data_IF_395477497426
#
_entry.id   IF_395477497426
#
_cell.length_a   1.000
_cell.length_b   1.000
_cell.length_c   1.000
_cell.angle_alpha   90.00
_cell.angle_beta   90.00
_cell.angle_gamma   90.00
#
_symmetry.space_group_name_H-M   'P 1'
#
loop_
_entity.id
_entity.type
_entity.pdbx_description
1 polymer ?
#
# COMPACT_ATOMS: atom_id res chain seq x y z
N UNK A 1 0.34 19.40 31.24
CA UNK A 1 1.46 18.77 30.46
C UNK A 1 1.93 19.54 28.92
N UNK A 2 2.24 20.15 28.97
CA UNK A 2 2.51 20.39 27.45
C UNK A 2 3.33 20.05 26.58
N UNK A 3 3.16 19.06 25.42
CA UNK A 3 3.79 18.09 24.69
C UNK A 3 5.16 18.91 24.18
N UNK A 4 5.88 18.33 23.87
CA UNK A 4 7.10 18.85 22.68
C UNK A 4 6.44 19.03 21.97
N UNK A 5 7.42 20.28 20.91
CA UNK A 5 7.29 20.29 19.38
C UNK A 5 6.82 19.24 18.50
N UNK A 6 7.74 18.30 18.83
CA UNK A 6 7.58 16.90 17.57
C UNK A 6 6.27 16.12 17.93
N UNK A 7 6.34 15.90 19.34
CA UNK A 7 5.27 14.88 19.83
C UNK A 7 3.91 15.96 19.71
N UNK A 8 3.66 17.32 19.33
CA UNK A 8 2.71 17.45 19.02
C UNK A 8 2.39 17.50 17.64
N UNK A 9 3.10 17.31 16.72
CA UNK A 9 3.19 17.11 15.49
C UNK A 9 3.20 15.71 14.99
N UNK A 10 3.28 14.89 15.56
CA UNK A 10 3.19 13.08 15.48
C UNK A 10 1.47 13.51 16.01
N UNK A 11 1.23 13.80 16.89
CA UNK A 11 -0.05 13.77 17.40
C UNK A 11 -1.59 14.00 16.12
N UNK A 12 -0.85 15.18 15.52
CA UNK A 12 -1.92 16.35 14.67
C UNK A 12 -1.72 15.38 13.66
N UNK A 13 -1.21 14.77 13.30
CA UNK A 13 -0.72 13.80 12.19
C UNK A 13 -1.36 12.62 12.36
N UNK A 14 -1.42 12.09 13.68
CA UNK A 14 -2.66 11.15 13.75
C UNK A 14 -3.65 11.24 13.56
N UNK A 15 -4.09 12.49 14.49
CA UNK A 15 -5.79 12.94 14.36
C UNK A 15 -6.46 12.85 12.97
N UNK A 16 -5.04 13.21 11.86
CA UNK A 16 -5.71 13.93 10.50
C UNK A 16 -6.31 12.58 9.95
N UNK A 17 -4.62 11.33 10.54
CA UNK A 17 -5.04 9.97 9.55
C UNK A 17 -6.49 9.19 10.10
N UNK A 18 -6.64 9.19 11.22
CA UNK A 18 -8.16 8.57 12.17
C UNK A 18 -9.23 9.55 11.74
N UNK A 19 -9.16 10.59 11.37
CA UNK A 19 -10.37 11.47 10.66
C UNK A 19 -10.35 11.18 8.90
N UNK A 20 -9.49 10.22 8.55
CA UNK A 20 -9.05 10.33 7.03
C UNK A 20 -9.79 8.50 7.17
N UNK A 21 -9.47 8.15 7.57
CA UNK A 21 -10.03 6.82 8.01
C UNK A 21 -11.51 6.83 8.46
N UNK A 22 -11.93 7.34 9.53
CA UNK A 22 -13.37 7.65 9.56
C UNK A 22 -14.54 7.90 8.45
N UNK A 23 -14.24 9.31 7.61
CA UNK A 23 -14.73 9.36 6.72
C UNK A 23 -14.31 8.42 5.48
N UNK A 24 -13.57 7.58 5.09
CA UNK A 24 -13.73 6.26 4.32
C UNK A 24 -14.45 5.26 4.54
N UNK A 25 -14.51 4.98 5.97
CA UNK A 25 -15.50 4.07 6.63
C UNK A 25 -16.44 4.57 6.09
N UNK A 26 -17.05 5.45 6.63
CA UNK A 26 -18.46 5.73 6.47
C UNK A 26 -18.80 6.16 4.86
N UNK A 27 -17.92 6.69 3.80
CA UNK A 27 -18.24 6.45 2.58
C UNK A 27 -18.41 4.92 1.90
N UNK A 28 -17.47 3.96 2.47
CA UNK A 28 -18.02 2.64 2.01
C UNK A 28 -19.22 2.11 2.81
N UNK A 29 -19.48 2.12 3.80
CA UNK A 29 -20.66 1.54 4.29
C UNK A 29 -22.03 2.08 4.10
N UNK A 30 -21.66 3.85 3.37
CA UNK A 30 -23.03 4.20 2.45
C UNK A 30 -22.95 3.21 1.05
N UNK A 31 -21.78 3.07 0.86
CA UNK A 31 -21.59 2.60 -0.92
C UNK A 31 -22.14 1.13 -0.70
N UNK A 32 -22.19 0.10 0.44
CA UNK A 32 -22.11 -1.33 0.29
C UNK A 32 -23.33 -1.53 0.74
N UNK A 33 -24.12 -0.72 1.69
CA UNK A 33 -25.37 -0.22 2.57
C UNK A 33 -25.15 -0.97 3.86
N UNK A 34 -24.04 -1.75 4.13
CA UNK A 34 -23.53 -2.65 5.33
C UNK A 34 -22.35 -2.38 5.65
N UNK A 35 -21.93 -2.68 6.97
CA UNK A 35 -20.78 -2.54 7.86
C UNK A 35 -19.92 -3.76 7.12
N UNK A 36 -18.44 -3.31 6.69
CA UNK A 36 -17.79 -4.09 5.98
C UNK A 36 -16.49 -4.13 7.09
N UNK A 37 -15.75 -5.47 7.29
CA UNK A 37 -14.33 -5.30 7.86
C UNK A 37 -13.42 -4.42 6.86
N UNK A 38 -12.58 -3.45 7.47
CA UNK A 38 -11.87 -2.50 6.78
C UNK A 38 -10.52 -2.46 7.94
N UNK A 39 -9.51 -2.86 7.16
CA UNK A 39 -7.55 -3.15 7.31
C UNK A 39 -7.30 -1.51 6.22
N UNK A 40 -7.23 -0.47 7.60
CA UNK A 40 -6.19 0.93 7.21
C UNK A 40 -4.96 0.15 6.97
N UNK A 41 -4.23 1.86 6.33
CA UNK A 41 -2.80 1.80 6.99
C UNK A 41 -2.02 1.62 8.41
N UNK A 42 -0.89 1.17 8.39
CA UNK A 42 -0.16 0.81 9.59
C UNK A 42 0.99 1.15 9.53
N UNK A 43 2.20 0.96 10.50
CA UNK A 43 3.32 1.54 10.82
C UNK A 43 4.12 3.03 11.37
N UNK A 44 4.84 3.44 10.86
CA UNK A 44 5.67 4.53 11.38
C UNK A 44 4.40 6.09 10.27
N UNK A 45 4.08 6.32 10.96
CA UNK A 45 3.21 7.66 10.27
C UNK A 45 4.24 8.86 9.72
N UNK A 46 5.77 8.95 10.39
CA UNK A 46 6.82 9.49 9.72
C UNK A 46 7.75 9.40 9.21
N UNK A 47 6.92 7.88 8.76
CA UNK A 47 8.33 7.51 7.96
C UNK A 47 8.40 7.87 6.18
N UNK A 48 9.61 7.99 5.65
CA UNK A 48 9.50 8.44 4.39
C UNK A 48 9.28 7.25 3.42
N UNK A 49 9.08 6.17 3.99
CA UNK A 49 9.11 5.31 2.61
C UNK A 49 7.96 4.61 3.04
N UNK A 50 6.57 4.32 1.86
CA UNK A 50 5.68 4.02 1.99
C UNK A 50 5.23 2.64 1.10
N UNK A 51 4.67 2.05 1.74
CA UNK A 51 4.33 0.58 0.76
C UNK A 51 3.07 0.70 0.33
N UNK A 52 2.38 1.12 -0.98
CA UNK A 52 0.85 0.55 -1.41
C UNK A 52 0.80 -0.52 -1.95
N UNK A 53 -0.42 -1.22 -1.67
CA UNK A 53 -0.54 -2.76 -2.50
C UNK A 53 -2.21 -1.81 -2.76
N UNK A 54 -3.04 -3.84 -2.75
CA UNK A 54 -3.83 -2.98 -4.00
C UNK A 54 -5.34 -3.47 -3.23
N UNK A 55 -4.84 -4.49 -2.12
CA UNK A 55 -6.29 -4.54 -1.05
C UNK A 55 -6.00 -5.97 -0.23
N UNK A 56 -6.35 -5.71 1.06
CA UNK A 56 -6.63 -6.84 2.04
C UNK A 56 -6.78 -7.97 1.55
N UNK A 57 -6.28 -9.39 2.10
CA UNK A 57 -6.68 -10.38 2.00
C UNK A 57 -7.20 -10.87 3.28
N UNK A 58 -8.15 -12.50 3.13
CA UNK A 58 -8.54 -13.09 4.59
C UNK A 58 -7.50 -12.74 5.68
N UNK A 59 -6.21 -12.92 6.24
CA UNK A 59 -5.90 -13.21 7.63
C UNK A 59 -5.48 -11.42 7.76
N UNK A 60 -5.24 -10.52 6.87
CA UNK A 60 -5.22 -9.04 7.00
C UNK A 60 -6.58 -8.60 7.95
N UNK A 61 -7.32 -8.84 7.44
CA UNK A 61 -9.35 -8.53 7.77
C UNK A 61 -9.29 -9.35 9.44
N UNK A 62 -8.93 -10.74 9.10
CA UNK A 62 -8.52 -10.88 10.53
C UNK A 62 -8.47 -10.50 11.44
N UNK A 63 -6.86 -10.29 11.65
CA UNK A 63 -5.67 -9.43 12.19
C UNK A 63 -6.50 -7.72 12.13
N UNK A 64 -6.55 -7.41 11.46
CA UNK A 64 -6.51 -5.71 11.24
C UNK A 64 -5.74 -5.10 10.97
N UNK A 65 -4.65 -6.06 10.61
CA UNK A 65 -3.38 -5.41 10.24
C UNK A 65 -3.07 -5.80 8.28
N UNK A 66 -2.10 -4.48 7.51
CA UNK A 66 -1.61 -4.63 6.42
C UNK A 66 -0.74 -5.51 6.16
N UNK A 67 -0.80 -6.67 5.26
CA UNK A 67 0.79 -7.48 4.86
C UNK A 67 1.04 -8.57 6.01
N UNK A 68 0.36 -9.22 6.82
CA UNK A 68 0.69 -9.93 7.63
C UNK A 68 0.10 -11.59 7.21
N UNK A 69 -0.83 -11.68 5.62
CA UNK A 69 -0.73 -12.94 5.10
C UNK A 69 0.29 -13.47 4.79
N UNK A 70 -0.29 -14.59 3.58
CA UNK A 70 1.06 -14.98 2.30
C UNK A 70 1.92 -13.96 2.15
N UNK A 71 0.95 -12.89 1.36
CA UNK A 71 2.08 -11.88 0.82
C UNK A 71 3.04 -11.39 1.73
N UNK A 72 2.50 -10.84 2.89
CA UNK A 72 3.39 -10.40 4.12
C UNK A 72 4.53 -11.11 4.16
N UNK A 73 4.63 -12.39 4.18
CA UNK A 73 5.79 -13.74 4.68
C UNK A 73 7.09 -12.94 3.11
N UNK A 74 6.30 -12.75 2.66
CA UNK A 74 7.54 -12.40 1.16
C UNK A 74 7.78 -11.04 1.27
N UNK A 75 6.62 -10.28 1.85
CA UNK A 75 7.62 -8.74 1.73
C UNK A 75 8.63 -9.14 3.10
N UNK A 76 8.62 -9.53 4.25
CA UNK A 76 10.00 -9.73 5.86
C UNK A 76 11.25 -10.15 4.57
N UNK A 77 10.67 -11.19 3.45
CA UNK A 77 11.71 -11.17 3.04
C UNK A 77 12.24 -10.10 1.81
N UNK A 78 11.82 -9.38 1.25
CA UNK A 78 12.03 -7.98 0.84
C UNK A 78 12.33 -7.12 1.72
N UNK A 79 11.87 -6.60 3.13
CA UNK A 79 12.20 -5.78 3.55
C UNK A 79 13.74 -6.21 4.39
N UNK A 80 14.07 -7.44 4.71
CA UNK A 80 15.09 -8.09 5.05
C UNK A 80 16.44 -7.37 3.59
N UNK A 81 15.97 -8.08 2.43
CA UNK A 81 16.71 -7.74 0.81
C UNK A 81 16.92 -6.26 1.23
N UNK A 82 16.41 -5.39 1.28
CA UNK A 82 16.43 -3.84 1.51
C UNK A 82 17.78 -3.07 2.74
N UNK A 83 17.65 -3.98 3.45
CA UNK A 83 18.18 -3.62 5.04
C UNK A 83 17.72 -2.96 5.78
N UNK A 84 15.88 -2.91 5.89
CA UNK A 84 15.49 -1.85 6.30
C UNK A 84 14.78 -2.71 7.83
N UNK A 85 13.86 -2.08 8.96
CA UNK A 85 13.13 -2.74 9.12
C UNK A 85 11.38 -2.72 9.03
N UNK A 86 10.80 -3.17 9.52
CA UNK A 86 9.34 -3.15 9.32
C UNK A 86 8.68 -1.80 10.03
N UNK A 87 8.78 -1.86 11.38
CA UNK A 87 8.88 -0.50 12.07
C UNK A 87 9.17 0.66 11.41
N UNK A 88 10.29 0.97 10.43
CA UNK A 88 10.82 1.85 9.55
C UNK A 88 9.48 2.27 8.29
N UNK A 89 8.46 1.12 8.48
CA UNK A 89 7.83 1.66 7.26
C UNK A 89 6.48 2.38 7.44
N UNK A 90 5.81 2.73 6.69
CA UNK A 90 4.37 3.39 6.74
C UNK A 90 3.63 2.52 5.92
N UNK A 91 2.79 1.16 5.80
CA UNK A 91 2.70 0.21 4.69
C UNK A 91 0.85 0.29 5.07
N UNK A 92 0.34 0.74 3.10
CA UNK A 92 -1.20 0.40 3.28
C UNK A 92 -1.44 -0.15 2.00
N UNK A 93 -2.77 -0.38 1.73
CA UNK A 93 -3.54 -0.83 0.13
C UNK A 93 -4.43 0.34 -0.34
N UNK A 94 -4.71 0.11 -1.83
CA UNK A 94 -5.42 1.26 -2.29
C UNK A 94 -7.04 1.19 -1.50
N UNK A 95 -7.30 0.25 -1.64
CA UNK A 95 -8.80 -0.40 -1.10
C UNK A 95 -8.21 -1.09 0.48
N UNK A 96 -9.14 -0.94 1.27
CA UNK A 96 -9.12 -0.80 2.65
C UNK A 96 -10.04 -2.16 3.28
N UNK A 97 -10.84 -2.81 2.23
CA UNK A 97 -11.73 -4.03 2.51
C UNK A 97 -11.16 -5.00 1.71
N UNK A 98 -11.40 -6.46 1.85
CA UNK A 98 -11.18 -7.56 0.96
C UNK A 98 -12.30 -7.99 0.11
N UNK A 99 -11.78 -7.53 -0.90
CA UNK A 99 -12.78 -7.88 -2.76
C UNK A 99 -13.18 -9.09 -2.48
N UNK A 100 -14.21 -9.84 -2.57
CA UNK A 100 -14.45 -11.22 -2.45
C UNK A 100 -15.06 -12.18 -3.69
N UNK A 101 -15.12 -13.22 -4.14
CA UNK A 101 -15.58 -13.53 -5.13
C UNK A 101 -16.55 -14.54 -4.66
N UNK A 102 -17.57 -15.19 -4.53
CA UNK A 102 -18.85 -16.08 -3.72
C UNK A 102 -18.57 -17.20 -4.68
N UNK A 103 -18.47 -18.46 -4.41
CA UNK A 103 -18.53 -19.66 -5.51
C UNK A 103 -19.79 -20.24 -4.88
N UNK A 104 -21.20 -20.06 -5.36
CA UNK A 104 -21.98 -20.72 -5.29
C UNK A 104 -22.15 -22.33 -5.10
N UNK A 105 -21.83 -23.33 -6.07
CA UNK A 105 -21.13 -25.09 -5.52
C UNK A 105 -20.55 -24.72 -4.49
N UNK A 106 -19.70 -24.37 -4.16
CA UNK A 106 -18.92 -24.89 -3.13
C UNK A 106 -19.02 -23.57 -1.44
N UNK A 107 -19.89 -22.86 -1.85
CA UNK A 107 -19.98 -22.16 -0.81
C UNK A 107 -18.55 -21.53 -0.48
N UNK A 108 -17.82 -21.60 -1.09
CA UNK A 108 -16.27 -20.84 -0.79
C UNK A 108 -16.15 -19.10 -1.32
N UNK A 109 -15.34 -18.93 -0.18
CA UNK A 109 -14.81 -17.42 -0.65
C UNK A 109 -13.50 -17.21 -0.82
N UNK A 110 -13.04 -16.34 -2.33
CA UNK A 110 -11.80 -16.65 -2.68
C UNK A 110 -11.84 -14.83 -2.96
N UNK A 111 -10.48 -14.55 -2.92
CA UNK A 111 -9.81 -13.19 -3.44
C UNK A 111 -10.47 -12.59 -4.79
N UNK A 112 -10.68 -11.46 -5.16
CA UNK A 112 -10.65 -10.98 -6.41
C UNK A 112 -10.13 -9.32 -6.39
N UNK A 113 -9.77 -9.09 -7.54
CA UNK A 113 -9.17 -7.70 -8.00
C UNK A 113 -10.89 -7.07 -7.56
N UNK A 114 -10.31 -5.32 -6.94
CA UNK A 114 -11.34 -4.59 -6.83
C UNK A 114 -11.74 -3.89 -8.19
N UNK A 115 -12.87 -3.85 -8.33
CA UNK A 115 -14.07 -3.11 -9.59
C UNK A 115 -13.08 -1.92 -9.62
N UNK A 116 -13.72 -1.76 -10.87
CA UNK A 116 -13.38 0.09 -10.88
C UNK A 116 -14.07 0.95 -9.84
N UNK A 117 -14.76 0.96 -9.34
CA UNK A 117 -16.14 1.63 -8.53
C UNK A 117 -15.13 1.19 -7.37
N UNK A 118 -14.94 0.42 -6.78
CA UNK A 118 -14.29 -0.05 -5.16
C UNK A 118 -12.89 1.33 -5.65
N UNK A 119 -12.15 0.84 -6.36
CA UNK A 119 -10.87 1.67 -6.77
C UNK A 119 -10.83 3.14 -6.73
N UNK A 120 -11.90 4.12 -7.31
CA UNK A 120 -12.41 5.24 -7.85
C UNK A 120 -12.97 5.39 -6.22
N UNK A 121 -13.55 4.89 -5.54
CA UNK A 121 -14.36 5.32 -4.01
C UNK A 121 -12.92 5.58 -3.03
N UNK A 122 -11.99 4.76 -3.10
CA UNK A 122 -10.50 4.49 -2.52
C UNK A 122 -9.59 5.32 -2.87
N UNK A 123 -9.64 5.98 -3.89
CA UNK A 123 -8.45 6.52 -4.19
C UNK A 123 -8.29 8.03 -3.78
N UNK A 124 -9.22 8.70 -3.36
CA UNK A 124 -9.51 10.07 -3.13
C UNK A 124 -9.10 10.06 -1.23
N UNK A 125 -8.90 9.05 -0.54
CA UNK A 125 -9.02 8.40 0.55
C UNK A 125 -6.66 8.06 1.14
N UNK A 126 -6.61 7.20 -0.28
CA UNK A 126 -5.35 7.23 -0.60
C UNK A 126 -4.37 8.36 -0.76
N UNK A 127 -5.25 9.50 -1.36
CA UNK A 127 -4.42 10.76 -1.66
C UNK A 127 -4.16 11.53 -0.73
N UNK A 128 -5.26 11.49 0.06
CA UNK A 128 -5.38 12.47 0.98
C UNK A 128 -3.95 11.70 2.29
N UNK A 129 -4.30 10.35 2.54
CA UNK A 129 -3.43 9.28 2.96
C UNK A 129 -2.15 9.92 2.95
N UNK A 130 -1.20 9.73 1.52
CA UNK A 130 -0.22 9.99 1.80
C UNK A 130 0.35 11.10 1.48
N UNK A 131 -0.93 12.52 1.09
CA UNK A 131 -0.53 13.85 1.62
C UNK A 131 -0.32 14.25 2.96
N UNK A 132 -0.68 13.24 3.66
CA UNK A 132 -0.78 13.52 5.39
C UNK A 132 1.00 12.51 6.18
N UNK A 133 0.93 11.62 5.50
CA UNK A 133 2.35 10.69 5.78
C UNK A 133 3.47 11.64 4.91
N UNK A 134 3.40 12.48 3.85
CA UNK A 134 4.53 12.68 2.89
C UNK A 134 5.48 12.07 2.63
N UNK A 135 6.19 10.92 2.06
CA UNK A 135 6.76 10.45 1.85
C UNK A 135 7.80 10.66 0.80
N UNK A 136 8.96 10.51 1.05
CA UNK A 136 9.88 10.89 -0.09
C UNK A 136 10.32 9.59 -0.93
N UNK A 137 9.67 8.41 -1.05
CA UNK A 137 9.47 7.07 -1.67
C UNK A 137 8.44 6.75 -1.34
N UNK A 138 7.69 6.08 -2.38
CA UNK A 138 6.93 5.05 -2.31
C UNK A 138 6.62 3.79 -2.91
N UNK A 139 6.56 2.41 -2.97
CA UNK A 139 6.88 1.51 -3.33
C UNK A 139 5.60 0.94 -3.54
N UNK A 140 4.97 1.06 -5.11
CA UNK A 140 3.75 0.09 -5.62
C UNK A 140 4.54 -1.23 -5.82
N UNK A 141 3.24 -2.03 -5.39
CA UNK A 141 3.32 -3.58 -5.25
C UNK A 141 1.88 -3.98 -6.30
N UNK A 142 2.60 -4.23 -7.65
CA UNK A 142 1.56 -4.63 -8.58
C UNK A 142 0.88 -3.34 -9.28
N UNK A 143 0.08 -3.79 -10.24
CA UNK A 143 -0.91 -2.96 -10.79
C UNK A 143 -1.63 -2.40 -10.66
N UNK A 144 -2.48 -2.56 -9.72
CA UNK A 144 -3.61 -1.36 -9.04
C UNK A 144 -3.24 -0.27 -8.22
N UNK A 145 -2.13 -0.19 -7.50
CA UNK A 145 -1.30 0.30 -6.78
C UNK A 145 -0.65 1.41 -7.89
N UNK A 146 -0.08 1.10 -8.80
CA UNK A 146 0.66 1.31 -9.89
C UNK A 146 -0.35 1.99 -10.63
N UNK A 147 -1.26 1.94 -11.11
CA UNK A 147 -2.34 2.74 -11.67
C UNK A 147 -2.99 3.83 -11.28
N UNK A 148 -3.62 3.25 -9.93
CA UNK A 148 -3.87 4.58 -8.59
C UNK A 148 -3.30 5.79 -8.66
N UNK A 149 -1.70 5.29 -8.43
CA UNK A 149 -0.91 6.75 -8.24
C UNK A 149 -0.13 7.33 -9.26
N UNK A 150 -0.41 6.65 -10.79
CA UNK A 150 0.35 7.37 -11.98
C UNK A 150 -1.20 8.26 -12.16
N UNK A 151 -2.30 7.58 -11.65
CA UNK A 151 -3.53 8.05 -12.04
C UNK A 151 -3.53 8.00 -14.09
N UNK A 152 -3.28 6.62 -14.38
CA UNK A 152 -2.90 5.66 -15.55
C UNK A 152 -3.58 4.75 -15.75
N UNK A 153 -5.04 4.93 -16.61
CA UNK A 153 -5.33 3.19 -16.57
C UNK A 153 -4.46 2.12 -17.43
N UNK A 154 -3.41 2.57 -18.66
CA UNK A 154 -2.64 2.30 -19.19
C UNK A 154 -1.06 1.53 -18.57
N UNK A 155 -0.97 2.29 -17.50
CA UNK A 155 0.21 2.10 -16.90
C UNK A 155 0.63 0.33 -16.27
N UNK A 156 1.62 -0.45 -16.74
CA UNK A 156 1.57 -1.95 -16.60
C UNK A 156 3.06 -2.22 -15.88
N UNK A 157 2.56 -3.14 -14.59
CA UNK A 157 3.63 -3.06 -13.78
C UNK A 157 4.73 -3.94 -14.76
N UNK A 158 4.74 -4.77 -15.66
CA UNK A 158 5.57 -5.44 -16.85
C UNK A 158 6.75 -4.50 -17.58
N UNK A 159 5.74 -3.18 -17.64
CA UNK A 159 6.98 -2.16 -18.31
C UNK A 159 7.68 -1.02 -17.62
N UNK A 160 7.39 -1.21 -16.30
CA UNK A 160 7.30 -0.28 -15.11
C UNK A 160 8.51 -0.41 -13.86
N UNK A 161 8.36 -1.27 -13.81
CA UNK A 161 8.95 -1.87 -12.98
C UNK A 161 10.25 -1.82 -12.38
N UNK A 162 10.55 -1.84 -11.10
CA UNK A 162 12.41 -1.58 -11.05
C UNK A 162 12.70 -0.34 -11.25
N UNK A 163 12.11 0.62 -12.08
CA UNK A 163 12.72 2.08 -12.23
C UNK A 163 11.75 3.16 -11.75
N UNK A 164 12.92 4.07 -11.02
CA UNK A 164 12.50 4.98 -10.06
C UNK A 164 11.25 5.93 -11.28
N UNK A 165 10.31 6.34 -10.97
CA UNK A 165 9.78 7.53 -11.46
C UNK A 165 9.35 9.14 -10.48
N UNK A 166 9.59 9.65 -10.91
CA UNK A 166 9.02 11.13 -10.33
C UNK A 166 7.62 11.00 -10.84
N UNK A 167 6.82 11.40 -9.03
CA UNK A 167 5.57 11.64 -9.40
C UNK A 167 4.69 12.92 -8.25
N UNK A 168 4.13 13.60 -8.73
CA UNK A 168 2.99 14.32 -8.21
C UNK A 168 1.99 14.26 -7.83
N UNK A 169 1.54 13.70 -6.86
CA UNK A 169 0.25 13.27 -6.42
C UNK A 169 -0.34 13.86 -5.66
N UNK A 170 -1.69 14.29 -5.54
CA UNK A 170 -2.24 15.06 -4.69
C UNK A 170 -1.60 16.37 -3.96
N UNK A 171 -0.99 16.95 -4.37
CA UNK A 171 0.13 18.44 -4.21
C UNK A 171 1.47 17.63 -3.42
N UNK A 172 1.34 16.03 -3.45
CA UNK A 172 3.17 15.61 -2.70
C UNK A 172 3.56 15.28 -3.87
N UNK A 173 5.09 15.64 -3.84
CA UNK A 173 6.19 15.04 -4.86
C UNK A 173 6.51 13.89 -3.84
N UNK A 174 6.99 12.86 -4.34
CA UNK A 174 7.96 11.91 -3.89
C UNK A 174 8.26 11.00 -5.33
N UNK A 175 9.61 10.31 -4.73
CA UNK A 175 9.64 9.17 -6.02
C UNK A 175 8.84 7.90 -6.40
N UNK A 176 8.12 7.64 -7.16
CA UNK A 176 7.12 6.37 -7.09
C UNK A 176 8.39 5.32 -7.99
N UNK A 177 8.82 3.68 -6.86
CA UNK A 177 9.66 2.59 -7.32
C UNK A 177 8.35 1.89 -7.30
N UNK A 178 8.13 1.24 -8.77
CA UNK A 178 7.08 0.07 -9.13
C UNK A 178 7.74 -1.33 -9.03
N UNK A 179 7.24 -2.14 -8.09
CA UNK A 179 7.72 -3.61 -8.23
C UNK A 179 6.31 -4.23 -8.56
N UNK A 180 6.28 -5.47 -8.74
CA UNK A 180 5.53 -6.53 -9.06
C UNK A 180 5.09 -6.68 -7.47
N UNK A 181 3.72 -7.01 -7.13
CA UNK A 181 3.61 -7.82 -5.97
C UNK A 181 3.46 -8.82 -5.84
N UNK A 182 4.05 -8.99 -3.87
CA UNK A 182 4.83 -10.19 -3.43
C UNK A 182 4.52 -11.14 -3.50
N UNK A 183 2.84 -11.73 -3.95
CA UNK A 183 1.78 -13.18 -4.22
C UNK A 183 2.15 -13.52 -5.57
N UNK A 184 2.66 -12.28 -6.76
CA UNK A 184 3.11 -12.89 -7.84
C UNK A 184 3.87 -14.04 -8.25
N UNK A 185 4.57 -13.85 -7.52
CA UNK A 185 6.18 -14.75 -7.50
C UNK A 185 5.60 -16.43 -6.70
N UNK A 186 4.79 -16.01 -6.01
CA UNK A 186 4.06 -17.56 -5.43
C UNK A 186 3.57 -18.19 -6.72
N UNK A 187 2.49 -17.45 -7.62
CA UNK A 187 2.56 -18.29 -8.98
C UNK A 187 2.76 -18.36 -9.84
N UNK A 188 3.82 -17.13 -10.14
CA UNK A 188 4.50 -17.42 -11.06
C UNK A 188 6.81 -17.23 -10.80
N UNK A 189 7.11 -18.76 -10.51
CA UNK A 189 8.46 -18.66 -10.08
C UNK A 189 9.11 -17.72 -11.45
N UNK A 190 9.19 -17.86 -12.43
CA UNK A 190 9.97 -17.28 -13.21
C UNK A 190 9.83 -15.35 -13.15
N UNK A 191 9.08 -14.50 -12.73
CA UNK A 191 9.12 -14.20 -11.67
C UNK A 191 10.46 -13.29 -10.65
N UNK A 192 11.24 -14.38 -9.88
CA UNK A 192 11.68 -14.26 -9.24
C UNK A 192 13.03 -13.74 -9.20
N UNK A 193 13.54 -13.95 -10.15
CA UNK A 193 14.72 -13.58 -10.38
C UNK A 193 14.71 -12.21 -10.52
N UNK A 194 13.63 -11.66 -11.70
CA UNK A 194 13.50 -10.12 -12.04
C UNK A 194 13.17 -9.04 -10.92
N UNK A 195 11.87 -10.07 -10.01
CA UNK A 195 11.58 -9.56 -8.90
C UNK A 195 13.01 -9.14 -7.72
N UNK A 196 13.59 -10.25 -7.81
CA UNK A 196 15.01 -10.00 -6.84
C UNK A 196 16.11 -8.70 -7.47
N UNK A 197 16.01 -8.59 -9.14
CA UNK A 197 17.13 -7.97 -9.44
C UNK A 197 16.13 -6.51 -9.15
N UNK A 198 14.92 -6.29 -9.14
CA UNK A 198 14.22 -5.28 -8.86
C UNK A 198 14.26 -4.59 -7.31
N UNK A 199 14.55 -5.63 -6.11
CA UNK A 199 14.74 -5.34 -5.12
C UNK A 199 16.30 -4.72 -4.92
N UNK A 200 17.38 -5.64 -5.41
CA UNK A 200 18.80 -4.82 -5.66
C UNK A 200 18.87 -3.39 -6.28
N UNK A 201 17.96 -2.97 -7.19
CA UNK A 201 17.97 -1.70 -8.13
C UNK A 201 16.83 -0.77 -6.64
N UNK A 202 16.19 -1.51 -6.22
CA UNK A 202 15.67 -0.26 -5.51
C UNK A 202 16.15 0.23 -3.95
N UNK A 203 17.09 -1.19 -3.46
CA UNK A 203 18.26 -0.44 -2.58
C UNK A 203 19.15 0.27 -3.04
N UNK A 204 19.67 0.06 -4.18
CA UNK A 204 20.75 0.94 -4.73
C UNK A 204 20.25 2.36 -4.51
N UNK A 205 19.20 2.42 -4.94
CA UNK A 205 18.53 3.66 -5.26
C UNK A 205 18.28 4.43 -3.85
N UNK A 206 17.69 3.24 -2.96
CA UNK A 206 17.45 4.42 -1.55
C UNK A 206 18.16 4.57 -1.05
N UNK A 207 19.93 4.21 -0.91
CA UNK A 207 20.63 4.43 -0.60
C UNK A 207 21.89 5.84 -1.78
N UNK A 208 21.40 5.83 -2.97
CA UNK A 208 21.84 7.35 -3.63
C UNK A 208 20.80 8.51 -2.94
N UNK A 209 19.71 8.35 -2.72
CA UNK A 209 19.00 9.63 -2.04
C UNK A 209 19.42 9.60 -0.70
N UNK A 210 20.49 8.51 -0.03
CA UNK A 210 20.20 8.51 1.10
C UNK A 210 18.98 8.80 2.29
N UNK A 211 18.28 7.60 2.13
CA UNK A 211 17.31 6.56 2.52
C UNK A 211 17.52 5.72 3.63
N UNK A 212 18.48 4.88 3.23
CA UNK A 212 19.29 3.91 4.39
C UNK A 212 20.72 4.02 4.02
#
# INVERSE_FOLDING_TARGET
LILSPGKQGINLKKQKLDGINQLHRKKLEEHFREEIPLVFGGGDIESKIVLVGEAPGRTEVEQGKPFVGQAGKNLEEFINILGISREDLYITNVVKFRPIRYNADTGRESNRTPNRDEIRISTDFIEQELSTIKPELVVSLGNIALKCILKDDKATIGILHGSPIDVKFAGTEFVLFPLYHPASIIYNRALKDVYLQDLHKLRNFMKKIKLI
#
